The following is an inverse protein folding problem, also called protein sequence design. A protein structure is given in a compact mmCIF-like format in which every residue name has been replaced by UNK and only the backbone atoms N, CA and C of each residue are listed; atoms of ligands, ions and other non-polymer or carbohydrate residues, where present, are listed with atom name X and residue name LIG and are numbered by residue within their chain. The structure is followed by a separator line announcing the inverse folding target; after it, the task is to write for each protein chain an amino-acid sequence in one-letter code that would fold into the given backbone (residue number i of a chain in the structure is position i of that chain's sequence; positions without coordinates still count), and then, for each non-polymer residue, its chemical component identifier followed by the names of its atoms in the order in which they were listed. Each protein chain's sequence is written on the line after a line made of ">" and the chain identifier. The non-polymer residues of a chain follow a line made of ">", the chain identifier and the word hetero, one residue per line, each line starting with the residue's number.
data_IF_602375196935
#
_entry.id   IF_602375196935
#
_cell.length_a   1.000
_cell.length_b   1.000
_cell.length_c   1.000
_cell.angle_alpha   90.00
_cell.angle_beta   90.00
_cell.angle_gamma   90.00
#
_symmetry.space_group_name_H-M   'P 1'
#
loop_
_entity.id
_entity.type
_entity.pdbx_description
1 polymer ?
#
# COMPACT_ATOMS: atom_id res chain seq x y z
N UNK A 1 -14.83 -0.93 -18.47
CA UNK A 1 -15.18 -1.66 -19.54
C UNK A 1 -16.68 -1.26 -18.98
N UNK A 2 -16.49 -1.68 -17.88
CA UNK A 2 -18.49 -1.54 -17.63
C UNK A 2 -19.28 -0.02 -17.42
N UNK A 3 -18.58 0.67 -17.29
CA UNK A 3 -18.81 1.97 -17.54
C UNK A 3 -19.18 2.71 -19.04
N UNK A 4 -18.51 2.20 -19.45
CA UNK A 4 -17.90 2.38 -21.23
C UNK A 4 -19.36 2.09 -22.07
N UNK A 5 -19.83 1.03 -20.82
CA UNK A 5 -20.96 -0.33 -22.19
C UNK A 5 -22.17 -0.06 -21.19
N UNK A 6 -23.02 0.71 -20.23
CA UNK A 6 -23.88 0.48 -19.49
C UNK A 6 -25.31 0.69 -20.33
N UNK A 7 -25.25 1.01 -21.62
CA UNK A 7 -25.96 0.43 -22.75
C UNK A 7 -26.26 -0.94 -22.37
N UNK A 8 -25.19 -1.97 -22.72
CA UNK A 8 -25.06 -3.30 -22.72
C UNK A 8 -24.88 -4.44 -21.32
N UNK A 9 -24.40 -3.70 -20.40
CA UNK A 9 -24.48 -3.95 -19.28
C UNK A 9 -25.05 -3.96 -18.66
N UNK A 10 -26.06 -5.01 -17.59
CA UNK A 10 -27.21 -4.88 -16.71
C UNK A 10 -26.37 -3.35 -15.71
N UNK A 11 -27.75 -2.78 -15.28
CA UNK A 11 -27.26 -2.01 -13.59
C UNK A 11 -26.61 -2.27 -12.58
N UNK A 12 -27.04 -3.98 -12.14
CA UNK A 12 -26.64 -4.94 -10.77
C UNK A 12 -25.04 -4.79 -11.35
N UNK A 13 -25.03 -5.37 -12.17
CA UNK A 13 -23.30 -5.90 -12.73
C UNK A 13 -22.27 -4.71 -12.57
N UNK A 14 -22.61 -3.65 -13.23
CA UNK A 14 -21.98 -2.35 -13.61
C UNK A 14 -21.67 -2.05 -11.66
N UNK A 15 -22.61 -1.67 -10.66
CA UNK A 15 -22.76 -1.46 -9.60
C UNK A 15 -21.83 -2.36 -8.17
N UNK A 16 -22.06 -3.99 -8.69
CA UNK A 16 -21.31 -4.70 -8.25
C UNK A 16 -19.84 -4.52 -8.68
N UNK A 17 -19.37 -4.46 -10.00
CA UNK A 17 -18.11 -3.97 -10.10
C UNK A 17 -17.16 -2.61 -9.43
N UNK A 18 -17.90 -1.88 -9.73
CA UNK A 18 -17.59 -0.77 -9.31
C UNK A 18 -17.56 -0.58 -7.49
N UNK A 19 -18.44 -1.33 -6.87
CA UNK A 19 -18.07 -1.85 -5.59
C UNK A 19 -17.03 -2.52 -5.33
N UNK A 20 -16.73 -3.77 -5.85
CA UNK A 20 -15.55 -4.50 -5.96
C UNK A 20 -14.18 -3.80 -6.04
N UNK A 21 -14.61 -2.89 -7.09
CA UNK A 21 -12.94 -2.08 -7.17
C UNK A 21 -12.74 -1.18 -6.21
N UNK A 22 -13.64 -0.38 -6.38
CA UNK A 22 -13.89 0.81 -5.11
C UNK A 22 -12.96 0.18 -3.84
N UNK A 23 -13.79 -0.67 -3.33
CA UNK A 23 -13.47 -1.57 -2.37
C UNK A 23 -12.71 -2.29 -2.06
N UNK A 24 -11.55 -2.47 -3.36
CA UNK A 24 -10.37 -3.39 -3.57
C UNK A 24 -9.14 -2.45 -3.25
N UNK A 25 -9.32 -0.89 -3.85
CA UNK A 25 -8.87 0.04 -3.42
C UNK A 25 -8.42 0.76 -1.92
N UNK A 26 -9.49 0.16 -0.90
CA UNK A 26 -9.78 0.68 0.14
C UNK A 26 -8.68 -0.33 0.89
N UNK A 27 -8.98 -1.54 0.62
CA UNK A 27 -8.16 -2.86 1.26
C UNK A 27 -6.59 -3.14 1.53
N UNK A 28 -6.26 -2.51 -0.28
CA UNK A 28 -4.56 -2.33 -0.67
C UNK A 28 -3.88 -1.22 -0.34
N UNK A 29 -4.52 -0.10 0.34
CA UNK A 29 -3.79 0.91 1.19
C UNK A 29 -3.76 0.83 2.72
N UNK A 30 -4.24 -0.03 2.95
CA UNK A 30 -4.77 -0.50 4.37
C UNK A 30 -3.51 -1.79 4.49
N UNK A 31 -3.28 -2.58 3.44
CA UNK A 31 -2.53 -3.49 3.37
C UNK A 31 -1.24 -2.92 3.36
N UNK A 32 -1.21 -1.84 2.51
CA UNK A 32 0.09 -1.14 2.29
C UNK A 32 0.59 -0.62 3.62
N UNK A 33 -0.49 0.06 4.39
CA UNK A 33 0.10 0.10 5.91
C UNK A 33 0.49 -0.45 6.67
N UNK A 34 -0.50 -1.63 6.91
CA UNK A 34 -0.03 -2.52 7.64
C UNK A 34 1.31 -3.51 7.55
N UNK A 35 1.61 -3.08 6.18
CA UNK A 35 3.42 -3.48 5.68
C UNK A 35 4.10 -2.93 6.34
N UNK A 36 4.03 -1.40 6.16
CA UNK A 36 5.04 -0.54 6.55
C UNK A 36 5.11 -0.38 8.50
N UNK A 37 3.60 -1.05 8.64
CA UNK A 37 4.04 -1.11 10.15
C UNK A 37 4.71 -2.53 10.75
N UNK A 38 4.28 -3.23 9.80
CA UNK A 38 5.53 -4.94 10.16
C UNK A 38 6.79 -4.74 9.73
N UNK A 39 6.99 -3.81 8.90
CA UNK A 39 8.74 -3.51 8.48
C UNK A 39 9.75 -2.66 9.52
N UNK A 40 8.75 -2.00 9.86
CA UNK A 40 9.28 -1.21 11.35
C UNK A 40 9.34 -1.61 12.55
N UNK A 41 8.76 -3.26 12.94
CA UNK A 41 8.66 -3.50 14.12
C UNK A 41 9.67 -4.88 13.50
N UNK A 42 9.71 -5.31 12.42
CA UNK A 42 10.55 -6.49 11.99
C UNK A 42 12.44 -5.59 12.58
N UNK A 43 12.31 -4.53 11.59
CA UNK A 43 14.04 -3.69 11.92
C UNK A 43 14.00 -3.11 13.73
N UNK A 44 12.93 -2.97 14.11
CA UNK A 44 13.25 -2.30 15.44
C UNK A 44 12.94 -3.29 16.70
N UNK A 45 14.05 -2.89 17.84
CA UNK A 45 14.77 -3.78 18.74
C UNK A 45 13.32 -3.83 19.86
N UNK A 46 12.17 -3.68 19.45
CA UNK A 46 11.28 -4.10 20.09
C UNK A 46 10.50 -5.35 19.73
N UNK A 47 10.64 -6.36 20.08
CA UNK A 47 10.38 -7.89 20.00
C UNK A 47 8.47 -7.57 20.36
N UNK A 48 8.15 -7.14 20.36
CA UNK A 48 6.66 -7.10 20.73
C UNK A 48 5.46 -7.22 19.45
N UNK A 49 5.24 -8.48 19.43
CA UNK A 49 4.15 -8.67 18.58
C UNK A 49 3.20 -7.29 18.78
N UNK A 50 2.72 -6.75 16.90
CA UNK A 50 1.12 -6.06 17.18
C UNK A 50 0.30 -7.00 17.72
N UNK A 51 -0.42 -6.40 19.06
CA UNK A 51 -1.48 -6.99 19.51
C UNK A 51 -2.78 -6.52 18.38
N UNK A 52 -3.43 -7.79 18.63
CA UNK A 52 -4.55 -8.03 17.86
C UNK A 52 -5.63 -6.85 18.18
N UNK A 53 -5.75 -6.35 19.47
CA UNK A 53 -6.31 -5.04 19.59
C UNK A 53 -6.03 -4.04 18.56
N UNK A 54 -4.63 -3.70 18.25
CA UNK A 54 -3.92 -2.54 17.78
C UNK A 54 -4.75 -2.63 16.12
N UNK A 55 -4.35 -4.04 15.59
CA UNK A 55 -4.67 -4.32 14.41
C UNK A 55 -6.27 -4.13 13.82
N UNK A 56 -7.08 -4.41 15.30
CA UNK A 56 -8.30 -4.26 14.88
C UNK A 56 -8.97 -2.83 14.76
N UNK A 57 -8.48 -1.69 15.75
CA UNK A 57 -8.53 -0.77 15.76
C UNK A 57 -8.13 0.08 14.54
N UNK A 58 -6.67 -0.07 14.03
CA UNK A 58 -6.60 0.52 12.93
C UNK A 58 -7.39 -0.10 11.30
N UNK A 59 -8.03 -1.17 11.68
CA UNK A 59 -8.82 -1.49 10.61
C UNK A 59 -10.53 -1.04 10.86
N UNK A 60 -10.99 -0.04 11.53
CA UNK A 60 -12.04 0.31 12.08
C UNK A 60 -12.22 1.64 10.52
N UNK A 61 -11.81 2.63 9.93
CA UNK A 61 -11.80 2.97 8.92
C UNK A 61 -11.79 2.52 7.64
N UNK A 62 -11.66 1.04 7.80
CA UNK A 62 -11.75 0.34 6.47
C UNK A 62 -13.31 -0.06 6.90
N UNK A 63 -13.55 -0.44 7.96
CA UNK A 63 -15.04 -1.65 7.92
C UNK A 63 -15.72 -0.03 7.88
N UNK A 64 -15.76 1.10 8.26
CA UNK A 64 -16.74 2.54 8.01
C UNK A 64 -16.60 2.71 6.60
N UNK A 65 -15.72 2.37 5.53
CA UNK A 65 -15.47 2.48 4.13
C UNK A 65 -16.31 1.67 3.68
N UNK A 66 -16.00 0.55 3.73
CA UNK A 66 -16.57 -0.53 3.23
C UNK A 66 -18.15 -0.73 3.46
N UNK A 67 -18.70 -0.33 4.64
CA UNK A 67 -20.14 -0.46 5.09
C UNK A 67 -20.76 1.34 4.12
N UNK A 68 -19.69 1.95 4.01
CA UNK A 68 -20.35 3.35 3.31
C UNK A 68 -20.70 3.25 1.97
N UNK A 69 -19.59 2.15 1.18
CA UNK A 69 -19.65 1.93 0.07
C UNK A 69 -21.07 1.26 -0.38
N UNK A 70 -21.63 0.83 0.81
CA UNK A 70 -22.90 -0.60 0.27
C UNK A 70 -24.06 0.23 -0.09
N UNK A 71 -24.51 1.94 0.77
CA UNK A 71 -25.64 2.83 0.86
C UNK A 71 -25.07 3.78 0.04
N UNK A 72 -23.57 4.50 0.03
CA UNK A 72 -23.45 5.74 -0.76
C UNK A 72 -23.84 5.43 -2.30
N UNK A 73 -24.46 7.05 -2.98
CA UNK A 73 -24.59 6.43 -4.27
C UNK A 73 -23.71 6.28 -4.94
N UNK A 74 -23.06 6.23 -5.82
CA UNK A 74 -22.39 6.31 -7.07
C UNK A 74 -22.98 6.72 -8.46
N UNK A 75 -22.54 7.96 -9.17
CA UNK A 75 -23.57 8.28 -10.39
C UNK A 75 -22.16 8.20 -11.46
N UNK A 76 -22.33 7.83 -12.37
CA UNK A 76 -21.72 7.69 -13.79
C UNK A 76 -22.23 8.90 -14.40
N UNK A 77 -20.98 9.32 -14.48
CA UNK A 77 -20.31 10.61 -15.66
C UNK A 77 -20.23 10.38 -16.98
N UNK A 78 -20.98 10.75 -17.96
CA UNK A 78 -20.34 10.64 -19.55
C UNK A 78 -19.69 11.85 -20.02
N UNK A 79 -18.05 11.29 -20.31
CA UNK A 79 -17.27 12.43 -20.94
C UNK A 79 -17.38 11.97 -22.79
N UNK A 80 -16.77 13.07 -23.55
CA UNK A 80 -15.89 12.56 -24.69
C UNK A 80 -14.42 11.87 -24.45
N UNK A 81 -14.26 11.92 -23.00
CA UNK A 81 -12.81 11.15 -22.85
C UNK A 81 -13.07 9.88 -22.48
N UNK A 82 -14.07 9.61 -21.82
CA UNK A 82 -14.94 8.52 -21.35
C UNK A 82 -15.13 8.63 -19.86
N UNK A 83 -15.98 7.71 -19.98
CA UNK A 83 -17.25 7.63 -18.39
C UNK A 83 -16.50 7.36 -17.20
N UNK A 84 -16.62 7.59 -16.01
CA UNK A 84 -16.28 7.36 -14.77
C UNK A 84 -17.33 7.26 -13.67
N UNK A 85 -16.67 7.15 -12.49
CA UNK A 85 -17.66 6.87 -11.39
C UNK A 85 -17.67 8.50 -10.65
N UNK A 86 -18.66 9.03 -9.95
CA UNK A 86 -18.09 9.74 -9.44
C UNK A 86 -19.17 9.82 -7.89
N UNK A 87 -19.00 10.95 -6.93
CA UNK A 87 -19.87 10.91 -6.24
C UNK A 87 -19.49 10.52 -4.78
N UNK A 88 -20.53 10.04 -3.60
CA UNK A 88 -19.81 10.15 -2.38
C UNK A 88 -19.43 8.74 -2.40
N UNK A 89 -19.81 8.21 -2.47
CA UNK A 89 -19.27 6.55 -2.88
C UNK A 89 -17.24 6.48 -2.90
N UNK A 90 -17.29 7.59 -3.80
CA UNK A 90 -15.88 7.67 -4.67
C UNK A 90 -15.03 8.72 -4.42
N UNK A 91 -15.57 9.74 -3.62
CA UNK A 91 -15.34 10.49 -2.44
C UNK A 91 -14.70 10.02 -0.59
N UNK A 92 -15.46 9.00 -0.52
CA UNK A 92 -15.24 8.07 0.90
C UNK A 92 -14.06 7.27 0.35
N UNK A 93 -14.01 6.72 -0.70
CA UNK A 93 -12.39 6.01 -1.09
C UNK A 93 -11.27 7.34 -1.16
N UNK A 94 -11.19 7.83 -1.63
CA UNK A 94 -9.86 8.87 -1.55
C UNK A 94 -10.07 9.61 -0.15
N UNK A 95 -11.18 9.65 0.21
CA UNK A 95 -10.93 10.40 2.00
C UNK A 95 -9.85 9.40 2.82
N UNK A 96 -10.70 7.86 2.51
CA UNK A 96 -9.79 6.77 3.20
C UNK A 96 -8.28 6.66 2.96
N UNK A 97 -8.35 6.48 1.35
CA UNK A 97 -6.92 6.42 0.60
C UNK A 97 -5.71 7.53 1.32
N UNK A 98 -6.38 8.84 1.35
CA UNK A 98 -6.16 10.25 2.15
C UNK A 98 -5.31 9.97 3.28
N UNK A 99 -6.15 9.42 4.08
CA UNK A 99 -5.71 8.57 5.44
C UNK A 99 -5.19 7.99 5.75
N UNK A 100 -4.96 7.07 5.18
CA UNK A 100 -4.02 5.96 5.47
C UNK A 100 -2.18 6.32 5.08
N UNK A 101 -2.61 7.26 3.77
CA UNK A 101 -1.14 7.71 3.39
C UNK A 101 -0.84 9.25 4.62
N UNK A 102 -1.53 9.47 4.86
CA UNK A 102 -1.24 10.47 6.44
C UNK A 102 -0.70 10.19 7.44
N UNK A 103 -1.33 8.57 7.76
CA UNK A 103 -0.89 7.80 8.50
C UNK A 103 0.57 6.90 8.49
N UNK A 104 0.69 6.44 7.47
CA UNK A 104 1.85 6.24 7.09
C UNK A 104 3.18 7.20 7.16
N UNK A 105 3.09 8.74 6.84
CA UNK A 105 3.45 9.39 6.41
C UNK A 105 4.25 9.57 7.71
N UNK A 106 3.12 9.95 8.39
CA UNK A 106 3.28 9.88 10.06
C UNK A 106 4.07 8.73 10.96
N UNK A 107 3.82 8.25 10.56
CA UNK A 107 4.58 6.43 11.40
C UNK A 107 5.57 6.53 10.56
N UNK A 108 6.36 7.12 9.20
CA UNK A 108 7.39 6.65 9.11
C UNK A 108 8.44 8.10 9.32
N UNK A 109 7.62 9.41 9.90
CA UNK A 109 8.37 10.41 10.90
C UNK A 109 8.79 9.69 11.84
N UNK A 110 7.58 9.34 12.85
CA UNK A 110 8.33 8.90 13.97
C UNK A 110 9.23 7.87 14.63
N UNK A 111 9.44 7.09 13.57
CA UNK A 111 10.43 5.78 13.65
C UNK A 111 11.64 5.81 12.13
N UNK A 112 12.08 7.19 12.12
CA UNK A 112 12.68 7.26 11.17
C UNK A 112 14.06 7.06 10.60
N UNK A 113 14.41 7.20 12.53
CA UNK A 113 15.64 6.77 12.83
C UNK A 113 15.94 4.97 12.99
N UNK A 114 14.95 4.65 12.84
CA UNK A 114 14.81 2.36 13.59
C UNK A 114 14.82 2.46 11.98
N UNK A 115 14.36 2.55 11.20
CA UNK A 115 14.49 1.61 9.89
C UNK A 115 15.59 2.00 8.68
N UNK A 116 15.55 1.18 8.10
CA UNK A 116 17.37 1.22 7.08
C UNK A 116 16.65 1.83 6.24
N UNK A 117 17.89 2.68 5.66
CA UNK A 117 18.15 3.49 4.67
C UNK A 117 17.42 2.91 3.83
N UNK A 118 18.00 1.75 3.01
CA UNK A 118 17.08 0.85 1.54
C UNK A 118 15.73 0.98 1.61
N UNK A 119 14.88 0.86 3.33
CA UNK A 119 13.51 0.27 3.03
C UNK A 119 12.77 1.79 3.00
N UNK A 120 13.53 2.85 3.80
CA UNK A 120 12.93 4.24 4.10
C UNK A 120 13.07 4.41 2.61
N UNK A 121 14.03 4.47 1.63
CA UNK A 121 13.59 5.07 0.66
C UNK A 121 12.59 4.21 -0.45
N UNK A 122 12.16 3.09 -0.58
CA UNK A 122 11.02 2.32 -1.15
C UNK A 122 9.96 2.79 -0.14
N UNK A 123 10.01 2.75 0.52
CA UNK A 123 8.45 3.21 1.12
C UNK A 123 8.10 4.39 0.89
N UNK A 124 8.97 5.49 0.78
CA UNK A 124 9.33 6.83 0.26
C UNK A 124 8.37 7.28 -0.85
N UNK A 125 9.53 5.98 -1.75
CA UNK A 125 9.02 6.44 -3.07
C UNK A 125 7.83 5.58 -3.22
N UNK A 126 7.03 4.73 -2.90
CA UNK A 126 6.08 4.02 -3.36
C UNK A 126 4.81 5.32 -2.65
N UNK A 127 5.49 5.87 -1.52
CA UNK A 127 4.75 6.96 -1.14
C UNK A 127 4.64 8.17 -2.76
N UNK A 128 5.37 8.43 -2.78
CA UNK A 128 5.61 10.13 -3.72
C UNK A 128 4.68 9.06 -4.87
N UNK A 129 4.88 7.84 -5.17
CA UNK A 129 3.93 7.28 -6.70
C UNK A 129 2.55 7.16 -6.20
N UNK A 130 1.83 6.73 -4.67
CA UNK A 130 0.63 7.07 -4.44
C UNK A 130 -0.32 8.32 -4.41
N UNK A 131 0.70 9.45 -3.93
CA UNK A 131 0.45 10.98 -4.09
C UNK A 131 0.30 11.08 -5.59
N UNK A 132 0.86 11.25 -6.30
CA UNK A 132 0.72 11.79 -7.65
C UNK A 132 -0.34 10.86 -8.39
N UNK A 133 -0.50 9.57 -7.95
CA UNK A 133 -1.99 8.87 -8.78
C UNK A 133 -3.12 9.19 -8.33
N UNK A 134 -3.52 9.61 -6.54
CA UNK A 134 -4.07 9.82 -6.12
C UNK A 134 -4.83 12.00 -6.37
N UNK A 135 -3.38 12.44 -7.06
CA UNK A 135 -3.63 13.66 -7.84
C UNK A 135 -4.10 13.88 -8.74
N UNK A 136 -3.43 12.81 -9.99
CA UNK A 136 -3.53 12.75 -11.39
C UNK A 136 -5.05 11.94 -11.51
N UNK A 137 -5.39 11.21 -10.43
CA UNK A 137 -7.02 10.37 -10.73
C UNK A 137 -7.72 12.06 -10.20
N UNK A 138 -7.69 12.50 -9.59
CA UNK A 138 -8.52 13.33 -9.36
C UNK A 138 -8.74 14.32 -10.25
N UNK A 139 -7.42 14.72 -10.84
CA UNK A 139 -7.77 15.81 -11.84
C UNK A 139 -8.43 15.42 -13.39
N UNK A 140 -8.06 13.82 -13.21
CA UNK A 140 -8.14 12.97 -14.75
C UNK A 140 -9.07 11.61 -14.24
N UNK A 141 -10.63 11.66 -13.93
CA UNK A 141 -11.48 10.86 -13.09
C UNK A 141 -11.32 10.07 -14.33
N UNK A 142 -11.55 10.36 -15.27
CA UNK A 142 -12.08 9.08 -16.73
C UNK A 142 -10.40 8.16 -16.87
N UNK A 143 -9.38 8.49 -15.98
CA UNK A 143 -8.19 8.09 -16.70
C UNK A 143 -7.72 6.75 -15.61
N UNK A 144 -8.14 5.56 -15.87
CA UNK A 144 -7.98 4.18 -14.65
C UNK A 144 -6.54 3.84 -14.27
N UNK A 145 -5.65 4.91 -13.48
CA UNK A 145 -4.53 4.55 -13.36
C UNK A 145 -3.75 4.30 -12.35
N UNK A 146 -5.23 4.28 -10.91
CA UNK A 146 -4.72 3.93 -9.37
C UNK A 146 -4.50 3.06 -9.49
N UNK A 147 -5.35 1.23 -10.18
CA UNK A 147 -4.63 0.27 -10.46
C UNK A 147 -3.25 -0.48 -10.79
N UNK A 148 -2.68 0.41 -11.87
CA UNK A 148 -1.44 0.49 -12.36
C UNK A 148 -0.22 1.34 -11.52
N UNK A 149 -0.85 2.18 -10.77
CA UNK A 149 -0.41 2.77 -9.30
C UNK A 149 -0.09 2.03 -8.08
N UNK A 150 -1.03 0.93 -8.12
CA UNK A 150 -0.88 0.13 -7.00
C UNK A 150 0.29 -1.12 -7.08
N UNK A 151 -0.32 -1.60 -8.47
CA UNK A 151 0.42 -2.99 -8.73
C UNK A 151 2.35 -2.17 -9.01
N UNK A 152 2.63 -0.89 -9.11
CA UNK A 152 3.95 -0.39 -8.99
C UNK A 152 4.73 -0.75 -7.62
N UNK A 153 3.57 -0.20 -7.34
CA UNK A 153 4.27 -0.12 -5.46
C UNK A 153 4.55 -1.30 -4.68
N UNK A 154 3.38 -2.38 -5.58
CA UNK A 154 3.56 -3.74 -4.64
C UNK A 154 4.88 -4.69 -5.51
N UNK A 155 5.32 -4.38 -6.66
CA UNK A 155 6.30 -4.87 -7.36
C UNK A 155 7.25 -3.99 -6.62
N UNK A 156 7.58 -3.12 -7.01
CA UNK A 156 8.47 -2.24 -5.74
C UNK A 156 8.45 -2.78 -4.34
N UNK A 157 7.87 -2.70 -3.44
CA UNK A 157 8.13 -3.59 -2.26
C UNK A 157 8.81 -5.19 -2.36
N UNK A 158 7.86 -5.95 -3.21
CA UNK A 158 8.68 -7.24 -3.37
C UNK A 158 10.03 -7.33 -4.15
N UNK A 159 10.08 -6.35 -4.73
CA UNK A 159 11.82 -6.30 -5.36
C UNK A 159 12.75 -5.79 -4.29
N UNK A 160 12.16 -5.00 -3.75
CA UNK A 160 12.96 -4.36 -2.62
C UNK A 160 13.31 -4.99 -1.27
N UNK A 161 12.31 -5.26 -0.45
CA UNK A 161 12.30 -5.30 0.33
C UNK A 161 11.80 -7.53 0.78
N UNK A 162 11.17 -8.06 -0.23
CA UNK A 162 10.98 -9.44 -0.23
C UNK A 162 12.07 -10.63 -1.17
N UNK A 163 11.93 -9.54 -1.68
CA UNK A 163 13.38 -10.56 -3.12
C UNK A 163 13.76 -11.51 -2.30
N UNK A 164 14.07 -12.30 -2.82
CA UNK A 164 14.54 -14.06 -1.90
C UNK A 164 16.41 -13.89 -2.09
N UNK A 165 16.57 -13.19 -3.42
CA UNK A 165 18.06 -12.53 -3.37
C UNK A 165 19.05 -12.11 -2.76
N UNK A 166 17.86 -10.80 -2.10
CA UNK A 166 18.15 -9.91 -1.27
C UNK A 166 18.54 -10.77 0.32
N UNK A 167 17.62 -11.95 0.36
CA UNK A 167 17.52 -12.04 2.02
C UNK A 167 18.67 -13.33 1.79
N UNK A 168 18.94 -13.80 0.65
CA UNK A 168 20.59 -14.77 0.45
C UNK A 168 21.55 -13.62 0.84
N UNK A 169 21.45 -12.83 0.01
CA UNK A 169 22.72 -11.95 0.03
C UNK A 169 22.83 -11.59 1.73
N UNK A 170 22.18 -11.39 2.38
CA UNK A 170 22.40 -10.54 3.40
C UNK A 170 22.51 -12.03 4.26
N UNK A 171 22.15 -13.09 4.07
CA UNK A 171 22.74 -14.47 4.43
C UNK A 171 24.13 -14.36 4.64
N UNK A 172 24.51 -14.84 3.22
CA UNK A 172 25.78 -14.50 2.82
C UNK A 172 26.98 -13.80 3.49
N UNK A 173 25.88 -12.62 3.07
CA UNK A 173 27.42 -11.33 4.23
C UNK A 173 27.77 -11.32 5.66
N UNK A 174 26.52 -12.22 6.61
CA UNK A 174 26.46 -12.35 7.80
C UNK A 174 27.39 -13.57 8.04
N UNK A 175 27.06 -14.74 7.05
CA UNK A 175 28.31 -15.99 7.46
C UNK A 175 29.79 -15.38 7.15
N UNK A 176 30.05 -14.66 5.86
CA UNK A 176 31.12 -14.03 5.12
C UNK A 176 32.19 -13.40 6.60
N UNK A 177 31.28 -12.48 7.27
CA UNK A 177 31.63 -12.09 8.16
C UNK A 177 31.99 -12.42 9.58
N UNK A 178 31.40 -13.28 9.82
CA UNK A 178 31.51 -14.90 10.75
C UNK A 178 33.00 -15.43 10.55
N UNK A 179 33.23 -16.07 9.36
CA UNK A 179 34.26 -16.58 8.50
C UNK A 179 35.80 -15.96 9.11
N UNK A 180 35.37 -14.20 8.86
CA UNK A 180 36.22 -13.63 8.40
C UNK A 180 36.85 -13.52 10.46
N UNK A 181 36.14 -12.82 11.23
CA UNK A 181 36.09 -13.06 12.51
C UNK A 181 36.93 -14.03 13.09
N UNK A 182 36.48 -15.26 12.62
CA UNK A 182 36.92 -16.79 13.08
C UNK A 182 38.17 -17.10 12.32
N UNK A 183 38.79 -16.47 11.51
CA UNK A 183 39.78 -16.59 10.72
C UNK A 183 41.09 -15.56 11.73
N UNK A 184 40.43 -14.44 11.80
CA UNK A 184 41.35 -13.56 12.92
C UNK A 184 41.37 -13.91 13.63
N UNK A 185 40.77 -14.35 14.82
CA UNK A 185 41.24 -15.18 15.96
C UNK A 185 41.98 -16.16 16.00
N UNK A 186 41.74 -16.98 14.91
CA UNK A 186 42.96 -18.16 14.55
C UNK A 186 44.41 -17.88 14.43
N UNK A 187 44.28 -16.39 13.52
CA UNK A 187 45.84 -15.89 13.12
C UNK A 187 46.30 -15.16 14.55
N UNK A 188 45.39 -14.97 15.60
CA UNK A 188 46.62 -14.35 16.43
C UNK A 188 46.81 -15.12 17.82
N UNK A 189 46.19 -16.60 17.19
CA UNK A 189 46.37 -17.80 18.42
C UNK A 189 47.73 -18.45 17.31
N UNK A 190 48.03 -18.59 16.63
CA UNK A 190 49.55 -19.03 15.46
C UNK A 190 50.66 -17.66 15.97
#
# INVERSE_FOLDING_TARGET
>A
YTVNHMDTVPPIANWVCHILFLGSLIREVFLCYLYCVVLIHKDGVSGDCISKRKLWLWAIPVWIAWFGLLFLPIRYVETTQGNYSWGPAVFTVHGTVALYIVCIVLTMIRHWKEINSKKRFVVALAFLIQIVVLVYQTIFPASLVSGFGLTLINLAFFLTVESPDMLLMEQLRVEKERADDANAAKSQFL
#
